data_IF_599209883961
#
_entry.id   IF_599209883961
#
_cell.length_a   1.000
_cell.length_b   1.000
_cell.length_c   1.000
_cell.angle_alpha   90.00
_cell.angle_beta   90.00
_cell.angle_gamma   90.00
#
_symmetry.space_group_name_H-M   'P 1'
#
loop_
_entity.id
_entity.type
_entity.pdbx_description
1 polymer ?
#
# COMPACT_ATOMS: atom_id res chain seq x y z
N UNK A 1 27.64 13.32 -27.40
CA UNK A 1 28.04 12.15 -26.12
C UNK A 1 26.90 11.96 -24.78
N UNK A 2 25.23 12.91 -25.21
CA UNK A 2 24.87 13.28 -24.04
C UNK A 2 23.21 12.42 -24.60
N UNK A 3 23.26 11.64 -25.05
CA UNK A 3 21.89 11.12 -25.33
C UNK A 3 21.87 9.31 -25.04
N UNK A 4 22.70 8.55 -24.70
CA UNK A 4 22.70 7.41 -23.96
C UNK A 4 22.85 6.94 -22.78
N UNK A 5 22.94 8.16 -21.93
CA UNK A 5 22.36 8.00 -20.11
C UNK A 5 21.14 8.01 -19.69
N UNK A 6 19.99 8.24 -20.81
CA UNK A 6 18.97 8.57 -20.32
C UNK A 6 17.80 7.18 -20.51
N UNK A 7 17.90 6.40 -21.56
CA UNK A 7 17.20 4.98 -21.64
C UNK A 7 17.98 4.28 -20.80
N UNK A 8 19.27 3.81 -20.09
CA UNK A 8 19.89 3.45 -19.29
C UNK A 8 19.26 3.06 -17.73
N UNK A 9 18.86 4.41 -17.37
CA UNK A 9 18.91 5.12 -16.15
C UNK A 9 17.33 4.60 -15.80
N UNK A 10 15.85 4.72 -16.87
CA UNK A 10 14.67 4.57 -16.82
C UNK A 10 14.58 2.62 -17.03
N UNK A 11 15.57 1.62 -18.04
CA UNK A 11 15.49 0.58 -17.39
C UNK A 11 16.20 0.17 -15.93
N UNK A 12 17.23 0.75 -15.74
CA UNK A 12 17.57 0.88 -14.06
C UNK A 12 16.86 1.02 -13.20
N UNK A 13 15.74 2.05 -13.33
CA UNK A 13 14.57 2.01 -12.48
C UNK A 13 13.33 0.83 -12.76
N UNK A 14 13.48 0.04 -14.20
CA UNK A 14 12.41 -1.36 -13.90
C UNK A 14 13.50 -2.53 -13.48
N UNK A 15 15.04 -2.50 -13.23
CA UNK A 15 15.64 -3.61 -13.22
C UNK A 15 15.67 -3.27 -11.76
N UNK A 16 16.02 -2.13 -11.23
CA UNK A 16 15.54 -1.96 -9.63
C UNK A 16 15.00 -2.35 -8.91
N UNK A 17 13.56 -2.66 -9.77
CA UNK A 17 12.33 -2.50 -9.34
C UNK A 17 11.92 -4.74 -9.05
N UNK A 18 13.19 -4.85 -10.02
CA UNK A 18 12.83 -6.63 -9.78
C UNK A 18 14.15 -6.70 -8.33
N UNK A 19 15.14 -6.09 -8.02
CA UNK A 19 15.87 -6.20 -6.77
C UNK A 19 15.27 -5.19 -5.71
N UNK A 20 13.64 -4.61 -5.86
CA UNK A 20 12.66 -3.97 -4.57
C UNK A 20 11.95 -5.05 -4.19
N UNK A 21 12.11 -6.18 -4.62
CA UNK A 21 11.20 -7.52 -3.97
C UNK A 21 11.68 -7.21 -2.61
N UNK A 22 13.11 -6.95 -2.31
CA UNK A 22 13.82 -6.43 -0.84
C UNK A 22 14.05 -5.30 -0.29
N UNK A 23 13.35 -3.92 -1.14
CA UNK A 23 13.40 -2.49 -0.67
C UNK A 23 12.31 -1.95 -1.42
N UNK A 24 10.77 -2.41 -1.19
CA UNK A 24 9.87 -1.14 -1.11
C UNK A 24 9.77 -0.24 0.17
N UNK A 25 10.44 0.58 0.23
CA UNK A 25 10.66 1.24 1.59
C UNK A 25 10.10 3.00 0.76
N UNK A 26 8.92 3.42 1.70
CA UNK A 26 7.97 3.33 2.50
C UNK A 26 7.00 3.71 2.83
N UNK A 27 5.64 4.27 2.21
CA UNK A 27 4.50 4.80 3.12
C UNK A 27 4.32 5.64 4.20
N UNK A 28 4.37 6.53 4.55
CA UNK A 28 3.99 7.33 6.01
C UNK A 28 3.63 5.59 6.64
N UNK A 29 5.03 5.03 7.55
CA UNK A 29 4.51 3.86 7.77
C UNK A 29 4.00 4.11 9.36
N UNK A 30 3.01 3.38 9.68
CA UNK A 30 2.02 3.15 11.07
C UNK A 30 2.58 1.78 11.13
N UNK A 31 3.47 1.81 12.41
CA UNK A 31 4.41 0.33 12.74
C UNK A 31 4.22 0.38 14.44
N UNK A 32 3.86 -0.59 14.66
CA UNK A 32 3.32 -1.46 16.16
C UNK A 32 4.32 -2.44 16.52
N UNK A 33 5.17 -2.46 17.10
CA UNK A 33 6.10 -3.94 17.75
C UNK A 33 6.31 -4.02 19.54
N UNK A 34 5.73 -5.03 19.44
CA UNK A 34 5.99 -5.73 21.03
C UNK A 34 5.72 -7.61 21.31
N UNK A 35 5.88 -7.91 22.18
CA UNK A 35 5.74 -9.30 22.45
C UNK A 35 4.12 -9.08 23.42
N UNK A 36 3.56 -10.11 24.10
CA UNK A 36 2.62 -9.83 25.17
C UNK A 36 3.42 -10.16 26.40
N UNK A 37 2.56 -9.13 27.27
CA UNK A 37 3.30 -9.02 28.39
C UNK A 37 4.18 -7.71 28.49
N UNK A 38 4.86 -7.32 27.33
CA UNK A 38 5.63 -5.89 27.52
C UNK A 38 5.13 -4.76 28.29
N UNK A 39 5.96 -3.82 28.71
CA UNK A 39 5.49 -2.54 29.70
C UNK A 39 5.86 -1.29 28.47
N UNK A 40 6.74 -1.48 27.58
CA UNK A 40 6.93 -0.58 26.49
C UNK A 40 7.04 -0.99 24.50
N UNK A 41 6.17 -0.55 24.62
CA UNK A 41 5.85 -1.40 22.78
C UNK A 41 6.62 0.18 22.03
N UNK A 42 7.06 -0.32 20.86
CA UNK A 42 7.59 0.46 19.72
C UNK A 42 6.40 0.90 18.82
N UNK A 43 6.12 2.25 19.22
CA UNK A 43 5.30 2.84 18.18
C UNK A 43 5.88 4.05 16.81
N UNK A 44 5.77 3.62 15.84
CA UNK A 44 6.65 4.22 14.80
C UNK A 44 7.99 4.69 15.40
N UNK A 45 8.79 3.50 15.81
CA UNK A 45 10.04 3.74 16.39
C UNK A 45 10.32 4.35 17.47
N UNK A 46 9.17 4.64 18.20
CA UNK A 46 9.38 5.70 19.43
C UNK A 46 8.64 4.26 20.81
N UNK A 47 9.86 4.27 21.42
CA UNK A 47 9.24 3.87 22.86
C UNK A 47 7.90 4.65 23.50
N UNK A 48 7.02 3.66 23.80
CA UNK A 48 5.32 3.61 24.48
C UNK A 48 5.51 2.73 25.60
N UNK A 49 4.79 3.57 27.04
CA UNK A 49 4.61 2.68 28.01
C UNK A 49 3.56 2.73 28.33
N UNK A 50 2.70 1.60 28.03
CA UNK A 50 1.62 0.88 28.43
C UNK A 50 1.33 0.37 29.19
N UNK A 51 0.02 0.49 29.50
CA UNK A 51 -0.23 -0.89 30.49
C UNK A 51 -0.03 -2.36 29.78
N UNK A 52 0.21 -3.44 30.53
CA UNK A 52 0.69 -4.95 29.60
C UNK A 52 -0.27 -5.69 28.98
N UNK A 53 0.07 -5.60 27.26
CA UNK A 53 -1.08 -6.58 26.27
C UNK A 53 -1.14 -8.03 26.98
N UNK A 54 -2.16 -8.06 27.15
CA UNK A 54 -2.40 -9.78 27.29
C UNK A 54 -3.11 -10.67 26.34
N UNK A 55 -3.19 -11.65 26.42
CA UNK A 55 -3.66 -12.50 25.59
C UNK A 55 -5.21 -13.53 26.46
N UNK A 56 -6.12 -13.21 25.92
CA UNK A 56 -7.82 -13.54 26.41
C UNK A 56 -8.50 -14.92 25.30
N UNK A 57 -8.43 -15.91 25.66
CA UNK A 57 -8.95 -16.62 24.72
C UNK A 57 -8.44 -17.01 23.04
N UNK A 58 -6.94 -16.81 23.76
CA UNK A 58 -5.88 -17.10 22.34
C UNK A 58 -6.12 -15.19 21.71
N UNK A 59 -6.99 -14.75 21.95
CA UNK A 59 -7.45 -13.19 21.33
C UNK A 59 -6.30 -12.13 21.73
N UNK A 60 -4.90 -11.76 20.98
CA UNK A 60 -4.57 -9.91 22.04
C UNK A 60 -5.52 -8.90 21.96
N UNK A 61 -5.88 -8.66 23.46
CA UNK A 61 -6.12 -7.32 23.89
C UNK A 61 -4.85 -6.23 24.02
N UNK A 62 -4.97 -5.26 23.36
CA UNK A 62 -4.11 -3.99 23.89
C UNK A 62 -5.11 -2.92 24.39
N UNK A 63 -4.03 -2.28 25.35
CA UNK A 63 -4.80 -0.54 25.51
C UNK A 63 -5.08 0.03 24.28
N UNK A 64 -6.44 0.84 24.14
CA UNK A 64 -6.64 1.31 23.15
C UNK A 64 -6.15 2.62 22.71
N UNK A 65 -5.42 3.19 23.54
CA UNK A 65 -4.21 4.12 23.56
C UNK A 65 -3.14 3.54 22.43
N UNK A 66 -2.88 2.57 22.47
CA UNK A 66 -1.62 2.09 21.39
C UNK A 66 -2.25 2.25 20.32
N UNK A 67 -3.59 1.45 19.94
CA UNK A 67 -4.11 2.40 18.31
C UNK A 67 -3.95 3.95 18.48
N UNK A 68 -4.94 4.82 19.19
CA UNK A 68 -4.83 6.33 18.90
C UNK A 68 -3.28 6.79 19.09
N UNK A 69 -2.26 6.18 19.17
CA UNK A 69 -0.95 7.05 19.32
C UNK A 69 -0.50 6.48 18.00
N UNK A 70 -0.62 4.92 17.44
CA UNK A 70 0.36 4.44 16.13
C UNK A 70 -0.58 5.17 15.13
N UNK A 71 -2.15 5.15 14.84
CA UNK A 71 -2.71 5.11 13.62
C UNK A 71 -3.60 7.46 13.57
N UNK A 72 -2.96 7.67 14.74
CA UNK A 72 -3.41 8.89 14.89
C UNK A 72 -5.59 8.70 15.29
N UNK A 73 -5.90 7.63 15.25
CA UNK A 73 -7.31 7.57 15.65
C UNK A 73 -7.67 8.80 17.08
N UNK A 74 -9.12 9.24 16.30
CA UNK A 74 -10.05 8.99 17.54
C UNK A 74 -10.61 8.40 18.47
N UNK A 75 -10.83 8.58 19.74
CA UNK A 75 -11.35 8.09 21.17
C UNK A 75 -12.31 8.45 21.65
N UNK A 76 -13.19 7.93 21.76
CA UNK A 76 -14.76 8.65 22.58
C UNK A 76 -15.07 7.43 23.19
N UNK A 77 -15.19 7.53 24.89
CA UNK A 77 -15.22 6.70 26.22
C UNK A 77 -16.85 7.07 26.58
N UNK A 78 -17.61 6.17 26.42
CA UNK A 78 -19.06 6.75 26.93
C UNK A 78 -19.33 5.27 28.40
N UNK A 79 -18.68 6.36 29.39
CA UNK A 79 -19.25 5.24 30.95
C UNK A 79 -20.63 4.75 31.04
N UNK A 80 -21.66 5.61 30.49
CA UNK A 80 -22.79 4.96 30.46
C UNK A 80 -23.08 4.15 29.90
N UNK A 81 -22.89 3.72 28.67
CA UNK A 81 -22.70 2.36 27.60
C UNK A 81 -22.32 1.64 28.30
N UNK A 82 -21.06 1.91 28.68
CA UNK A 82 -19.78 1.34 28.86
C UNK A 82 -19.36 0.31 27.23
N UNK A 83 -19.18 2.02 26.73
CA UNK A 83 -18.55 1.50 25.45
C UNK A 83 -17.53 2.37 24.80
N UNK A 84 -16.47 1.87 24.02
CA UNK A 84 -15.13 2.78 23.23
C UNK A 84 -15.89 2.62 21.83
N UNK A 85 -15.48 3.86 21.14
CA UNK A 85 -16.11 4.64 19.94
C UNK A 85 -14.28 5.01 19.06
N UNK A 86 -13.73 4.52 17.97
CA UNK A 86 -12.52 4.53 17.27
C UNK A 86 -12.99 5.08 15.88
N UNK A 87 -12.78 6.25 15.43
CA UNK A 87 -12.84 6.93 14.35
C UNK A 87 -11.02 6.85 13.64
N UNK A 88 -11.13 6.21 12.88
CA UNK A 88 -9.60 6.40 11.55
C UNK A 88 -10.19 6.67 10.40
N UNK A 89 -9.64 7.45 9.54
CA UNK A 89 -10.07 7.49 8.29
C UNK A 89 -11.12 7.58 8.05
N UNK A 90 -12.14 6.81 6.97
CA UNK A 90 -13.78 6.27 7.13
C UNK A 90 -14.06 5.20 7.43
N UNK A 91 -13.44 5.32 8.52
CA UNK A 91 -13.84 3.95 9.86
C UNK A 91 -14.33 4.15 10.74
N UNK A 92 -15.45 3.98 11.66
CA UNK A 92 -16.15 4.21 12.44
C UNK A 92 -15.96 2.37 13.39
N UNK A 93 -15.90 2.56 14.32
CA UNK A 93 -15.66 0.87 15.29
C UNK A 93 -15.86 1.57 16.71
N UNK A 94 -17.09 0.38 16.91
CA UNK A 94 -18.11 0.81 18.26
C UNK A 94 -17.96 -0.20 18.70
N UNK A 95 -17.02 -0.85 20.17
CA UNK A 95 -16.90 -1.66 20.88
C UNK A 95 -17.63 -1.73 22.20
N UNK A 96 -18.12 -2.44 23.03
CA UNK A 96 -18.97 -2.74 24.19
C UNK A 96 -17.88 -3.39 25.04
N UNK A 97 -17.68 -2.64 25.93
CA UNK A 97 -16.94 -3.66 27.68
C UNK A 97 -17.77 -5.20 28.00
N UNK A 98 -17.17 -6.06 27.54
CA UNK A 98 -17.32 -7.54 28.46
C UNK A 98 -18.72 -7.65 27.50
N UNK A 99 -18.91 -7.56 26.19
CA UNK A 99 -19.72 -7.79 25.35
C UNK A 99 -19.09 -8.26 23.63
N UNK A 100 -19.00 -9.25 22.69
CA UNK A 100 -18.20 -9.90 21.75
C UNK A 100 -19.65 -8.91 20.61
N UNK A 101 -20.26 -8.47 21.21
CA UNK A 101 -21.32 -8.00 19.37
C UNK A 101 -20.46 -6.43 19.18
N UNK A 102 -19.97 -6.29 18.03
CA UNK A 102 -19.21 -4.82 17.86
C UNK A 102 -20.28 -4.02 16.50
N UNK A 103 -19.64 -3.17 16.57
CA UNK A 103 -20.49 -2.40 15.38
C UNK A 103 -19.14 -1.66 14.59
N UNK A 104 -19.36 -1.72 13.13
CA UNK A 104 -18.20 -1.00 11.93
C UNK A 104 -19.12 -0.73 11.51
N UNK A 105 -19.01 0.49 10.69
CA UNK A 105 -19.66 1.38 10.02
C UNK A 105 -21.05 1.05 10.69
N UNK A 106 -21.80 1.14 11.33
CA UNK A 106 -23.22 0.66 12.10
C UNK A 106 -23.56 -0.84 11.85
N UNK A 107 -22.86 -1.29 10.83
CA UNK A 107 -23.19 -2.89 10.92
C UNK A 107 -23.01 -3.72 11.66
N UNK A 108 -23.53 -4.19 12.16
CA UNK A 108 -22.91 -5.40 13.56
C UNK A 108 -22.57 -7.02 13.23
N UNK A 109 -21.38 -6.77 14.25
CA UNK A 109 -19.52 -7.92 13.95
C UNK A 109 -19.85 -8.66 15.36
N UNK A 110 -19.64 -10.08 15.07
CA UNK A 110 -18.82 -10.40 16.12
C UNK A 110 -17.59 -10.58 16.39
N UNK A 111 -17.07 -10.35 17.69
CA UNK A 111 -15.53 -10.22 17.97
C UNK A 111 -15.33 -12.02 18.41
N UNK A 112 -13.98 -12.25 18.27
CA UNK A 112 -13.40 -13.70 18.84
C UNK A 112 -13.17 -12.98 20.00
N UNK A 113 -13.02 -12.06 20.58
CA UNK A 113 -12.88 -11.82 22.12
C UNK A 113 -13.31 -10.85 22.66
N UNK A 114 -14.00 -10.25 23.62
CA UNK A 114 -14.96 -9.01 24.04
C UNK A 114 -13.61 -7.56 24.56
N UNK A 115 -13.62 -6.69 24.44
CA UNK A 115 -12.90 -5.90 25.29
C UNK A 115 -13.20 -5.58 26.80
N UNK A 116 -12.24 -5.43 27.19
CA UNK A 116 -12.35 -5.80 28.69
C UNK A 116 -11.58 -4.49 29.38
N UNK A 117 -11.97 -4.00 30.47
CA UNK A 117 -11.21 -3.08 31.38
C UNK A 117 -10.26 -3.89 32.35
N UNK A 118 -9.12 -3.65 32.80
CA UNK A 118 -7.82 -4.30 33.08
C UNK A 118 -7.01 -3.27 33.73
N UNK A 119 -7.15 -3.28 35.06
CA UNK A 119 -6.07 -2.64 35.61
C UNK A 119 -6.31 -1.34 35.32
N UNK A 120 -7.57 -0.74 35.38
CA UNK A 120 -8.36 0.83 35.31
C UNK A 120 -7.86 1.44 33.54
N UNK A 121 -7.68 0.36 32.35
CA UNK A 121 -7.63 0.42 31.07
C UNK A 121 -8.26 -0.58 30.20
N UNK A 122 -9.23 0.21 29.34
CA UNK A 122 -9.42 -0.30 28.22
C UNK A 122 -8.58 -0.53 27.49
N UNK A 123 -8.97 -2.47 27.30
CA UNK A 123 -7.94 -3.29 26.78
C UNK A 123 -9.25 -3.83 25.18
N UNK A 124 -8.76 -3.59 24.13
CA UNK A 124 -9.44 -4.18 23.11
C UNK A 124 -8.48 -4.85 21.97
N UNK A 125 -9.07 -5.87 21.29
CA UNK A 125 -8.61 -7.31 20.56
C UNK A 125 -8.16 -5.97 19.37
N UNK A 126 -6.87 -6.27 19.84
CA UNK A 126 -5.60 -5.68 18.62
C UNK A 126 -5.97 -6.00 16.99
N UNK A 127 -6.25 -7.28 16.47
CA UNK A 127 -6.54 -7.39 15.11
C UNK A 127 -7.46 -6.81 14.95
N UNK A 128 -8.87 -6.84 15.27
CA UNK A 128 -9.88 -6.65 14.66
C UNK A 128 -9.89 -5.37 14.31
N UNK A 129 -9.33 -4.57 15.62
CA UNK A 129 -9.47 -2.97 15.45
C UNK A 129 -8.29 -2.60 14.11
N UNK A 130 -6.92 -3.07 14.39
CA UNK A 130 -6.16 -2.49 13.34
C UNK A 130 -6.20 -3.39 11.77
N UNK A 131 -6.70 -4.33 11.66
CA UNK A 131 -7.40 -4.52 10.25
C UNK A 131 -8.58 -4.32 9.36
N UNK A 132 -9.44 -3.38 10.87
CA UNK A 132 -10.36 -2.91 10.03
C UNK A 132 -9.91 -1.06 9.80
N UNK A 133 -8.83 -1.04 10.53
CA UNK A 133 -8.26 0.54 9.59
C UNK A 133 -7.15 -0.04 8.74
N UNK A 134 -6.92 -1.20 8.07
CA UNK A 134 -6.74 -1.20 6.87
C UNK A 134 -4.92 -1.78 7.08
N UNK A 135 -4.17 -2.06 7.90
CA UNK A 135 -3.40 -2.63 8.60
C UNK A 135 -3.37 -3.88 8.70
N UNK A 136 -2.25 -4.71 8.42
CA UNK A 136 -1.41 -6.00 8.48
C UNK A 136 -1.33 -5.95 10.20
N UNK A 137 -1.71 -7.50 10.91
CA UNK A 137 -1.02 -7.95 11.59
C UNK A 137 -0.48 -9.53 11.56
N UNK A 138 0.97 -9.52 11.63
CA UNK A 138 1.84 -10.96 11.87
C UNK A 138 2.05 -11.19 13.17
N UNK A 139 2.58 -12.33 13.59
CA UNK A 139 2.88 -13.12 14.72
C UNK A 139 4.15 -13.74 14.57
N UNK A 140 5.51 -13.68 14.66
CA UNK A 140 6.65 -14.60 14.62
C UNK A 140 6.18 -15.55 15.86
N UNK A 141 6.16 -16.45 15.51
CA UNK A 141 6.22 -17.54 16.50
C UNK A 141 7.53 -18.06 17.31
N UNK A 142 8.61 -17.38 16.89
CA UNK A 142 10.06 -17.76 17.24
C UNK A 142 10.46 -16.72 17.96
N UNK A 143 10.14 -15.70 17.37
CA UNK A 143 10.91 -14.62 18.44
C UNK A 143 9.37 -13.91 19.66
N UNK A 144 8.32 -14.61 19.32
CA UNK A 144 7.41 -14.42 20.08
C UNK A 144 6.70 -12.57 19.66
N UNK A 145 7.26 -12.09 18.67
CA UNK A 145 6.85 -10.65 18.39
C UNK A 145 5.47 -10.41 17.82
N UNK A 146 4.84 -9.81 17.92
CA UNK A 146 3.65 -9.03 17.20
C UNK A 146 4.47 -7.90 16.46
N UNK A 147 3.68 -7.88 15.16
CA UNK A 147 4.22 -6.33 13.76
C UNK A 147 2.88 -6.17 13.43
N UNK A 148 2.57 -5.39 13.79
CA UNK A 148 1.28 -4.45 13.06
C UNK A 148 1.81 -3.25 11.78
N UNK A 149 1.46 -3.07 10.85
CA UNK A 149 2.27 -2.48 9.59
C UNK A 149 1.06 -2.06 8.94
N UNK A 150 0.54 -0.73 8.73
CA UNK A 150 0.36 -0.04 7.76
C UNK A 150 1.24 0.94 7.25
N UNK A 151 1.04 0.40 5.48
CA UNK A 151 1.70 1.12 4.93
C UNK A 151 1.14 2.44 3.63
N UNK A 152 0.76 3.67 4.53
CA UNK A 152 0.31 4.94 3.90
C UNK A 152 0.47 5.58 2.29
N UNK A 153 0.05 5.21 1.51
CA UNK A 153 0.56 6.49 0.55
C UNK A 153 0.02 7.96 0.83
N UNK A 154 0.35 8.43 0.58
CA UNK A 154 -0.25 10.11 1.22
C UNK A 154 -1.45 10.42 0.43
N UNK A 155 -1.93 9.69 0.03
CA UNK A 155 -3.50 10.49 -0.57
C UNK A 155 -4.66 9.94 0.68
N UNK A 156 -5.88 11.03 -0.16
CA UNK A 156 -6.83 11.41 1.24
C UNK A 156 -7.80 9.84 1.32
N UNK A 157 -7.55 9.05 0.16
CA UNK A 157 -7.87 7.80 0.11
C UNK A 157 -7.29 6.84 0.83
N UNK A 158 -8.03 5.39 1.21
CA UNK A 158 -7.17 4.56 1.95
C UNK A 158 -7.44 3.44 1.14
N UNK A 159 -7.09 3.48 -0.30
CA UNK A 159 -7.28 2.51 -1.38
C UNK A 159 -6.63 0.82 -0.86
N UNK A 160 -5.82 0.44 -0.31
CA UNK A 160 -6.39 -0.88 0.56
C UNK A 160 -7.24 -1.07 0.92
N UNK A 161 -7.53 -0.15 2.18
CA UNK A 161 -8.69 -0.46 2.69
C UNK A 161 -10.00 -0.26 2.01
N UNK A 162 -10.49 0.27 0.96
CA UNK A 162 -11.65 0.49 -0.01
C UNK A 162 -11.34 -0.94 -1.14
N UNK A 163 -10.62 -1.07 -1.57
CA UNK A 163 -10.41 -2.64 -2.23
C UNK A 163 -10.58 -3.62 -1.28
N UNK A 164 -9.95 -3.64 0.15
CA UNK A 164 -10.63 -4.88 1.26
C UNK A 164 -11.74 -4.95 1.09
N UNK A 165 -12.86 -3.71 1.16
CA UNK A 165 -14.27 -3.67 1.59
C UNK A 165 -15.19 -3.53 0.36
N UNK A 166 -14.66 -3.12 -1.52
CA UNK A 166 -15.55 -3.65 -2.34
C UNK A 166 -15.80 -4.38 -2.60
N UNK A 167 -17.43 -4.23 -3.02
CA UNK A 167 -18.03 -5.55 -3.82
C UNK A 167 -17.81 -5.46 -4.97
N UNK A 168 -17.12 -4.92 -5.49
CA UNK A 168 -16.93 -4.65 -7.25
C UNK A 168 -16.07 -5.72 -8.01
N UNK A 169 -16.17 -6.42 -8.66
CA UNK A 169 -15.80 -7.45 -9.44
C UNK A 169 -14.43 -7.55 -10.39
N UNK A 170 -14.19 -6.08 -10.37
CA UNK A 170 -13.01 -5.14 -11.20
C UNK A 170 -12.20 -4.57 -10.21
N UNK A 171 -11.13 -3.98 -10.92
CA UNK A 171 -10.60 -2.80 -10.22
C UNK A 171 -10.05 -2.09 -11.41
N UNK A 172 -9.35 -1.15 -11.72
CA UNK A 172 -8.76 -0.11 -12.66
C UNK A 172 -8.38 0.79 -12.05
N UNK A 173 -7.96 2.16 -12.74
CA UNK A 173 -7.61 3.76 -12.51
C UNK A 173 -8.19 4.14 -13.70
N UNK A 174 -9.21 5.26 -13.96
CA UNK A 174 -10.12 5.61 -14.76
C UNK A 174 -9.04 6.91 -15.59
N UNK A 175 -8.15 7.31 -14.81
CA UNK A 175 -7.09 8.39 -15.34
C UNK A 175 -6.09 7.51 -15.87
N UNK A 176 -5.74 6.83 -15.86
CA UNK A 176 -4.33 6.48 -16.32
C UNK A 176 -5.14 5.05 -17.46
N UNK A 177 -6.56 5.30 -17.48
CA UNK A 177 -7.42 4.48 -18.42
C UNK A 177 -7.04 2.88 -18.54
N UNK A 178 -7.09 2.07 -17.37
CA UNK A 178 -6.65 0.57 -17.56
C UNK A 178 -7.82 -0.12 -16.31
N UNK A 179 -8.01 -1.04 -16.26
CA UNK A 179 -8.98 -1.86 -15.79
C UNK A 179 -8.90 -3.33 -15.84
N UNK A 180 -8.72 -4.30 -14.60
CA UNK A 180 -8.40 -6.04 -14.82
C UNK A 180 -9.68 -6.34 -13.81
N UNK A 181 -9.95 -7.63 -13.94
CA UNK A 181 -11.07 -8.41 -12.96
C UNK A 181 -9.79 -8.64 -11.77
N UNK A 182 -10.73 -8.08 -10.87
CA UNK A 182 -10.11 -8.33 -8.91
C UNK A 182 -10.59 -9.61 -8.40
N UNK A 183 -9.48 -10.40 -8.28
CA UNK A 183 -9.60 -11.61 -7.40
C UNK A 183 -9.91 -11.45 -6.08
N UNK A 184 -10.68 -11.96 -5.46
CA UNK A 184 -10.81 -11.36 -3.91
C UNK A 184 -9.90 -12.31 -2.88
N UNK A 185 -8.41 -12.71 -3.14
CA UNK A 185 -7.21 -13.31 -2.81
C UNK A 185 -5.94 -12.43 -3.01
N UNK A 186 -6.29 -11.07 -3.79
CA UNK A 186 -5.07 -9.87 -3.91
C UNK A 186 -5.85 -9.22 -2.99
N UNK A 187 -4.93 -8.47 -2.57
CA UNK A 187 -5.20 -7.13 -1.85
C UNK A 187 -3.77 -5.82 -2.75
N UNK A 188 -4.04 -4.98 -2.58
CA UNK A 188 -3.33 -3.23 -2.76
C UNK A 188 -2.83 -3.06 -1.76
N UNK A 189 -1.37 -3.91 -2.25
CA UNK A 189 -0.03 -3.31 -1.16
C UNK A 189 0.38 -2.30 -1.24
N UNK A 190 0.63 -1.47 -2.27
CA UNK A 190 1.11 -0.33 -2.33
C UNK A 190 0.79 0.28 -4.07
N UNK A 191 0.53 1.96 -3.37
CA UNK A 191 0.26 2.40 -4.40
C UNK A 191 1.14 3.82 -4.41
N UNK A 192 1.70 4.38 -6.04
CA UNK A 192 2.17 5.17 -6.04
C UNK A 192 1.37 6.86 -5.35
N UNK A 193 2.04 7.86 -4.96
CA UNK A 193 1.00 9.27 -4.86
C UNK A 193 0.20 9.34 -6.08
N UNK A 194 0.98 9.27 -6.97
CA UNK A 194 0.65 9.70 -8.33
C UNK A 194 -0.68 8.80 -8.86
N UNK A 195 -0.67 7.32 -8.30
CA UNK A 195 -1.49 6.58 -8.78
C UNK A 195 -0.77 5.50 -10.14
N UNK A 196 0.56 5.65 -10.63
CA UNK A 196 0.92 5.52 -11.68
C UNK A 196 1.91 3.77 -11.21
N UNK A 197 2.03 3.72 -10.21
CA UNK A 197 2.98 2.35 -9.54
C UNK A 197 1.66 1.81 -8.59
N UNK A 198 1.51 0.42 -9.01
CA UNK A 198 0.61 -0.02 -7.87
C UNK A 198 0.66 -1.34 -7.99
N UNK A 199 0.92 -2.08 -6.83
CA UNK A 199 1.40 -3.48 -6.51
C UNK A 199 0.05 -4.21 -5.27
N UNK A 200 -0.16 -5.29 -6.28
CA UNK A 200 -1.03 -6.31 -5.70
C UNK A 200 -0.34 -7.43 -4.61
N UNK A 201 -0.91 -8.28 -3.78
CA UNK A 201 0.20 -9.42 -3.62
C UNK A 201 -0.87 -10.27 -2.84
N UNK A 202 -0.61 -11.33 -3.55
CA UNK A 202 -1.84 -12.40 -3.34
C UNK A 202 -1.74 -12.76 -1.25
N UNK A 203 -2.85 -13.13 -0.73
CA UNK A 203 -3.29 -13.34 0.83
C UNK A 203 -2.60 -14.31 1.31
N UNK A 204 -2.05 -15.93 0.03
CA UNK A 204 -1.97 -16.70 0.95
C UNK A 204 -0.23 -17.50 0.15
N UNK A 205 -0.34 -16.87 -1.07
CA UNK A 205 1.43 -17.38 -1.71
C UNK A 205 2.12 -16.10 -2.00
N UNK A 206 3.12 -16.81 -1.72
CA UNK A 206 4.39 -15.18 -1.94
C UNK A 206 4.21 -15.00 -3.76
N UNK A 207 3.36 -14.36 -3.70
CA UNK A 207 3.04 -13.61 -5.17
C UNK A 207 2.72 -12.26 -5.37
N UNK A 208 3.16 -11.22 -6.35
CA UNK A 208 3.02 -9.76 -6.48
C UNK A 208 2.71 -9.69 -7.76
N UNK A 209 1.67 -8.87 -7.83
CA UNK A 209 1.48 -8.27 -9.29
C UNK A 209 1.86 -6.90 -9.47
N UNK A 210 2.49 -5.91 -10.16
CA UNK A 210 3.18 -4.77 -10.20
C UNK A 210 2.69 -4.14 -12.02
N UNK A 211 1.74 -3.20 -11.42
CA UNK A 211 1.50 -2.41 -12.72
C UNK A 211 2.00 -0.85 -12.30
N UNK A 212 2.97 -0.83 -13.57
CA UNK A 212 3.70 0.53 -13.51
C UNK A 212 3.22 1.35 -15.53
N UNK A 213 2.86 2.53 -14.91
CA UNK A 213 2.91 3.40 -16.26
C UNK A 213 3.79 4.56 -16.20
N UNK A 214 4.02 4.79 -17.68
CA UNK A 214 4.37 5.49 -18.06
C UNK A 214 4.39 6.77 -18.93
N UNK A 215 4.13 7.92 -19.31
CA UNK A 215 4.42 8.48 -20.59
C UNK A 215 5.12 7.84 -22.33
N UNK A 216 4.90 7.79 -22.71
CA UNK A 216 4.75 6.65 -23.94
C UNK A 216 6.56 7.52 -24.40
N UNK A 217 6.51 8.67 -24.26
CA UNK A 217 7.75 9.35 -25.17
C UNK A 217 8.45 8.70 -26.55
N UNK A 218 9.62 8.03 -26.27
CA UNK A 218 9.87 7.65 -27.60
C UNK A 218 9.81 5.72 -27.69
N UNK A 219 8.83 5.33 -26.62
CA UNK A 219 8.97 3.77 -25.85
C UNK A 219 7.90 2.81 -27.29
N UNK A 220 8.25 2.08 -27.36
CA UNK A 220 7.59 0.75 -28.71
C UNK A 220 7.51 -0.47 -27.96
N UNK A 221 6.71 -1.18 -28.57
CA UNK A 221 6.68 -2.60 -28.11
C UNK A 221 8.08 -3.26 -28.82
N UNK A 222 8.14 -2.79 -30.09
CA UNK A 222 9.82 -3.46 -30.07
C UNK A 222 10.86 -3.12 -29.37
N UNK A 223 11.04 -1.91 -29.22
CA UNK A 223 12.46 -0.97 -28.04
C UNK A 223 12.00 -1.87 -26.49
N UNK A 224 10.85 -1.83 -26.30
CA UNK A 224 10.65 -2.50 -24.82
C UNK A 224 11.30 -3.86 -25.27
N UNK A 225 10.38 -5.07 -26.25
CA UNK A 225 10.84 -6.19 -26.14
C UNK A 225 12.25 -6.55 -26.40
N UNK A 226 12.80 -5.77 -26.97
CA UNK A 226 14.08 -6.16 -27.46
C UNK A 226 15.02 -5.70 -25.82
N UNK A 227 15.11 -4.50 -25.33
CA UNK A 227 15.03 -4.62 -24.01
C UNK A 227 15.29 -5.63 -22.81
N UNK A 228 13.85 -5.82 -23.04
CA UNK A 228 13.85 -7.22 -22.03
C UNK A 228 14.35 -8.53 -22.20
N UNK A 229 14.51 -8.86 -23.68
CA UNK A 229 15.07 -9.82 -24.11
C UNK A 229 16.80 -9.93 -23.81
N UNK A 230 16.55 -8.54 -23.99
CA UNK A 230 18.11 -8.20 -23.79
C UNK A 230 18.49 -8.72 -22.02
N UNK A 231 17.85 -8.07 -21.17
CA UNK A 231 17.98 -8.86 -19.80
C UNK A 231 18.05 -10.17 -19.04
N UNK A 232 17.19 -10.95 -19.79
CA UNK A 232 16.74 -12.07 -19.81
C UNK A 232 17.85 -13.04 -19.84
N UNK A 233 18.81 -12.95 -21.27
CA UNK A 233 19.48 -13.60 -21.76
C UNK A 233 20.55 -14.22 -21.02
N UNK A 234 21.32 -13.56 -20.28
CA UNK A 234 22.46 -14.06 -19.83
C UNK A 234 22.14 -14.24 -18.43
N UNK A 235 20.45 -13.74 -17.21
CA UNK A 235 20.64 -14.06 -16.05
C UNK A 235 19.55 -15.33 -16.04
N UNK A 236 18.48 -15.41 -16.90
CA UNK A 236 17.29 -16.05 -16.69
C UNK A 236 16.63 -16.79 -17.84
N UNK A 237 15.98 -18.17 -17.69
CA UNK A 237 15.59 -18.89 -18.76
C UNK A 237 14.54 -18.58 -19.24
N UNK A 238 14.20 -18.16 -20.91
CA UNK A 238 12.82 -17.88 -21.22
C UNK A 238 12.44 -18.91 -21.34
N UNK A 239 10.57 -19.09 -21.14
CA UNK A 239 9.97 -19.84 -21.11
C UNK A 239 8.91 -19.71 -22.45
N UNK A 240 8.21 -18.46 -22.72
CA UNK A 240 7.53 -18.08 -23.84
C UNK A 240 7.62 -16.19 -24.03
N UNK A 241 7.07 -15.92 -25.15
CA UNK A 241 6.99 -14.70 -25.66
C UNK A 241 5.65 -14.77 -26.46
N UNK A 242 5.34 -13.41 -27.03
CA UNK A 242 4.40 -12.78 -27.43
C UNK A 242 4.46 -11.33 -27.53
N UNK A 243 4.50 -11.33 -28.91
CA UNK A 243 4.20 -9.72 -29.91
C UNK A 243 2.91 -9.64 -30.66
N UNK A 244 2.28 -8.60 -30.28
CA UNK A 244 0.95 -8.02 -31.04
C UNK A 244 1.39 -6.21 -31.48
N UNK A 245 1.01 -5.80 -32.35
CA UNK A 245 0.90 -4.14 -32.71
C UNK A 245 1.35 -3.38 -31.24
N UNK A 246 0.32 -3.29 -30.20
CA UNK A 246 0.39 -2.45 -29.19
C UNK A 246 0.70 -3.68 -27.87
N UNK A 247 1.25 -4.67 -28.14
CA UNK A 247 1.22 -5.58 -27.31
C UNK A 247 2.57 -6.34 -26.97
N UNK A 248 3.25 -6.49 -25.76
CA UNK A 248 3.78 -7.64 -25.55
C UNK A 248 3.67 -8.90 -24.40
N UNK A 249 4.27 -10.12 -24.70
CA UNK A 249 4.29 -10.80 -23.17
C UNK A 249 5.59 -11.54 -23.35
N UNK A 250 6.54 -11.87 -22.15
CA UNK A 250 7.73 -12.39 -21.77
C UNK A 250 6.83 -13.41 -20.48
N UNK A 251 7.92 -14.30 -20.54
CA UNK A 251 7.57 -15.72 -19.85
C UNK A 251 9.08 -15.79 -19.72
N UNK A 252 9.72 -15.73 -18.05
CA UNK A 252 10.56 -16.06 -17.86
C UNK A 252 10.92 -16.75 -16.37
N UNK A 253 12.10 -17.35 -16.41
CA UNK A 253 12.21 -17.59 -14.76
C UNK A 253 13.94 -17.93 -14.59
N UNK A 254 14.28 -17.94 -13.43
CA UNK A 254 15.26 -18.31 -12.87
C UNK A 254 15.80 -19.68 -12.05
N UNK A 255 16.66 -19.89 -10.95
CA UNK A 255 15.93 -20.87 -9.92
C UNK A 255 15.22 -20.66 -8.75
N UNK A 256 15.30 -19.22 -8.68
CA UNK A 256 13.98 -19.36 -7.67
C UNK A 256 12.74 -18.61 -7.86
N UNK A 257 12.75 -17.76 -8.97
CA UNK A 257 11.83 -17.11 -8.75
C UNK A 257 10.92 -17.36 -10.92
N UNK A 258 9.70 -17.31 -10.77
CA UNK A 258 9.01 -17.14 -12.01
C UNK A 258 8.70 -15.79 -12.16
N UNK A 259 8.43 -15.12 -13.50
CA UNK A 259 8.34 -14.20 -13.97
C UNK A 259 7.02 -13.93 -15.65
N UNK A 260 6.43 -13.31 -15.37
CA UNK A 260 5.61 -12.86 -16.38
C UNK A 260 5.20 -11.55 -16.81
N UNK A 261 6.01 -10.65 -17.49
CA UNK A 261 5.69 -9.60 -18.28
C UNK A 261 4.79 -9.70 -19.32
N UNK A 262 3.64 -8.18 -18.77
CA UNK A 262 2.98 -7.87 -20.28
C UNK A 262 3.38 -6.49 -20.03
N UNK A 263 3.28 -5.91 -21.77
CA UNK A 263 3.79 -4.35 -22.27
C UNK A 263 2.44 -3.99 -23.00
N UNK A 264 1.99 -2.93 -22.35
CA UNK A 264 0.73 -2.29 -23.57
C UNK A 264 1.40 -1.02 -24.04
N UNK A 265 1.34 -0.46 -25.35
CA UNK A 265 1.42 0.83 -25.31
C UNK A 265 0.22 1.53 -26.25
N UNK A 266 -0.71 2.71 -25.63
CA UNK A 266 -2.10 2.91 -25.37
C UNK A 266 -2.00 4.17 -25.12
N UNK A 267 -2.49 5.21 -26.27
CA UNK A 267 -3.15 6.81 -26.56
C UNK A 267 -1.51 7.84 -25.43
N UNK A 268 -0.46 7.21 -26.21
CA UNK A 268 0.61 7.96 -25.49
C UNK A 268 1.14 7.65 -24.20
N UNK A 269 0.51 6.41 -23.50
CA UNK A 269 1.27 5.95 -22.77
C UNK A 269 1.69 4.34 -22.37
N UNK A 270 2.35 4.12 -21.32
CA UNK A 270 3.01 2.49 -21.71
C UNK A 270 2.72 1.69 -20.91
N UNK A 271 2.42 0.52 -20.42
CA UNK A 271 1.99 0.09 -18.92
C UNK A 271 2.75 -1.10 -19.40
N UNK A 272 3.69 -1.27 -18.22
CA UNK A 272 4.35 -2.51 -17.70
C UNK A 272 3.36 -3.19 -16.43
N UNK A 273 3.09 -4.36 -16.59
CA UNK A 273 2.23 -5.36 -15.86
C UNK A 273 3.08 -6.54 -15.56
N UNK A 274 3.65 -6.47 -14.20
CA UNK A 274 4.85 -7.87 -14.28
C UNK A 274 4.30 -8.50 -13.12
N UNK A 275 4.40 -9.95 -13.44
CA UNK A 275 3.63 -10.17 -12.49
C UNK A 275 5.38 -11.42 -11.92
N UNK A 276 5.05 -11.61 -10.18
CA UNK A 276 6.37 -12.40 -9.34
C UNK A 276 5.68 -13.63 -9.00
N UNK A 277 6.46 -14.90 -9.29
CA UNK A 277 5.95 -15.88 -8.27
C UNK A 277 6.77 -16.42 -7.18
N UNK A 278 6.60 -17.19 -6.65
CA UNK A 278 8.15 -17.95 -5.25
C UNK A 278 8.86 -19.28 -6.31
N UNK A 279 8.11 -19.48 -6.98
CA UNK A 279 8.65 -20.77 -8.24
C UNK A 279 7.56 -20.62 -9.82
N UNK A 280 8.62 -21.44 -10.66
CA UNK A 280 7.88 -21.66 -11.74
C UNK A 280 6.42 -22.73 -11.55
N UNK A 281 6.58 -23.86 -11.01
CA UNK A 281 5.21 -24.86 -10.49
C UNK A 281 3.94 -23.99 -9.96
N UNK A 282 4.56 -23.08 -8.71
CA UNK A 282 3.28 -22.75 -8.61
C UNK A 282 3.06 -21.25 -9.53
N UNK A 283 3.20 -20.77 -10.30
CA UNK A 283 2.73 -19.78 -11.00
C UNK A 283 1.95 -20.54 -12.14
N UNK A 284 2.26 -22.01 -12.73
CA UNK A 284 1.22 -22.90 -13.56
C UNK A 284 0.63 -22.95 -12.51
N UNK A 285 0.87 -23.50 -11.43
CA UNK A 285 -0.82 -23.99 -10.83
C UNK A 285 -2.08 -22.78 -10.32
N UNK A 286 -1.30 -21.88 -10.29
CA UNK A 286 -1.95 -20.54 -10.15
C UNK A 286 -3.09 -19.64 -10.86
N UNK A 287 -4.07 -20.29 -11.04
CA UNK A 287 -5.26 -19.61 -12.49
C UNK A 287 -5.69 -18.36 -12.06
N UNK A 288 -5.70 -18.68 -10.70
CA UNK A 288 -6.71 -16.61 -10.61
C UNK A 288 -6.26 -15.85 -10.50
N UNK A 289 -4.76 -15.77 -10.36
CA UNK A 289 -3.51 -14.82 -10.75
C UNK A 289 -3.56 -14.62 -11.93
N UNK A 290 -3.72 -15.16 -13.08
CA UNK A 290 -3.45 -15.39 -14.95
C UNK A 290 -4.70 -14.77 -14.81
N UNK A 291 -5.81 -14.61 -14.39
CA UNK A 291 -7.01 -14.08 -14.68
C UNK A 291 -7.36 -12.35 -14.56
N UNK A 292 -6.18 -11.80 -13.50
CA UNK A 292 -6.10 -10.46 -13.56
C UNK A 292 -5.56 -10.33 -14.24
N UNK A 293 -4.25 -11.01 -14.75
CA UNK A 293 -3.41 -10.56 -16.33
C UNK A 293 -4.01 -10.82 -17.15
N UNK A 294 -4.98 -11.62 -17.98
CA UNK A 294 -5.62 -12.00 -19.11
C UNK A 294 -6.81 -10.95 -19.21
N UNK A 295 -7.53 -10.75 -17.70
CA UNK A 295 -8.47 -9.40 -18.18
C UNK A 295 -7.97 -8.33 -18.12
N UNK A 296 -6.42 -7.83 -18.12
CA UNK A 296 -6.31 -6.52 -18.07
C UNK A 296 -6.07 -5.66 -19.26
N UNK A 297 -6.94 -4.55 -18.85
CA UNK A 297 -7.23 -3.97 -20.21
C UNK A 297 -6.27 -2.38 -20.33
N UNK A 298 -6.06 -2.56 -21.51
CA UNK A 298 -6.04 -0.34 -21.22
C UNK A 298 -7.05 0.10 -21.85
N UNK A 299 -8.31 0.05 -21.40
CA UNK A 299 -9.44 0.87 -21.33
C UNK A 299 -10.08 0.86 -20.41
N UNK A 300 -10.74 1.42 -19.26
CA UNK A 300 -11.80 2.11 -18.39
C UNK A 300 -12.85 2.16 -18.55
N UNK A 301 -13.93 1.52 -18.32
CA UNK A 301 -15.21 1.41 -18.86
C UNK A 301 -16.20 1.94 -17.37
N UNK A 302 -16.16 2.82 -16.95
CA UNK A 302 -17.65 3.29 -15.84
C UNK A 302 -18.92 2.34 -15.89
N UNK A 303 -19.34 1.50 -16.35
CA UNK A 303 -20.42 0.80 -16.11
C UNK A 303 -20.57 0.36 -14.55
N UNK A 304 -20.02 0.71 -13.52
CA UNK A 304 -20.29 0.75 -11.98
C UNK A 304 -19.59 -0.52 -11.35
N UNK A 305 -19.24 -1.57 -12.56
CA UNK A 305 -18.25 -2.71 -11.99
C UNK A 305 -16.89 -2.61 -11.59
N UNK A 306 -16.11 -1.43 -11.79
CA UNK A 306 -14.77 -1.58 -11.65
C UNK A 306 -15.11 -0.53 -10.38
N UNK A 307 -14.14 -1.00 -9.48
CA UNK A 307 -13.51 -0.10 -8.28
C UNK A 307 -12.45 0.91 -8.74
N UNK A 308 -12.53 2.27 -8.66
CA UNK A 308 -11.96 3.02 -9.33
C UNK A 308 -10.53 4.14 -8.47
N UNK A 309 -9.52 3.47 -8.68
CA UNK A 309 -8.25 3.94 -7.98
C UNK A 309 -8.06 5.37 -8.05
N UNK A 310 -8.15 6.28 -8.68
CA UNK A 310 -8.24 7.28 -9.67
C UNK A 310 -8.92 7.90 -7.93
N UNK A 311 -8.34 9.17 -7.78
CA UNK A 311 -8.23 10.36 -7.23
C UNK A 311 -8.01 11.87 -7.25
N UNK A 312 -8.06 11.62 -8.78
CA UNK A 312 -7.55 12.64 -9.94
C UNK A 312 -8.90 13.77 -9.73
N UNK A 313 -8.90 15.39 -9.98
CA UNK A 313 -9.93 15.95 -9.88
C UNK A 313 -10.34 15.91 -10.99
N UNK A 314 -11.52 16.45 -11.17
CA UNK A 314 -11.79 17.32 -12.47
C UNK A 314 -10.73 18.33 -13.29
N UNK A 315 -10.22 18.86 -12.29
CA UNK A 315 -8.67 20.06 -12.85
C UNK A 315 -7.79 19.37 -12.93
N UNK A 316 -7.52 17.89 -12.89
CA UNK A 316 -6.06 17.30 -13.16
C UNK A 316 -5.78 17.11 -11.56
N UNK A 317 -5.91 17.79 -10.63
CA UNK A 317 -5.00 17.75 -9.58
C UNK A 317 -5.74 16.33 -8.19
N UNK A 318 -4.38 16.25 -7.41
CA UNK A 318 -4.38 15.40 -6.43
C UNK A 318 -4.66 15.62 -5.00
N UNK A 319 -4.71 15.53 -4.23
CA UNK A 319 -4.76 16.42 -2.79
C UNK A 319 -3.57 15.54 -2.16
N UNK A 320 -2.24 16.61 -2.02
CA UNK A 320 -1.47 15.32 -0.92
C UNK A 320 -1.86 15.98 0.59
N UNK A 321 -1.94 15.09 1.50
CA UNK A 321 -2.26 15.32 2.71
C UNK A 321 -1.13 15.36 3.67
N UNK A 322 -0.68 15.86 4.82
CA UNK A 322 0.50 15.86 5.79
C UNK A 322 -0.40 15.80 7.22
N UNK A 323 -0.95 14.83 7.33
CA UNK A 323 -1.70 14.19 8.69
C UNK A 323 -0.65 14.72 9.93
N UNK A 324 0.33 14.94 9.57
CA UNK A 324 1.57 15.34 11.54
C UNK A 324 1.13 16.67 11.62
N UNK A 325 1.35 17.76 10.30
CA UNK A 325 1.76 18.80 10.23
C UNK A 325 0.53 19.79 9.83
N UNK A 326 -0.78 18.81 9.86
CA UNK A 326 -2.01 19.13 9.49
C UNK A 326 -2.02 20.46 8.08
N UNK A 327 -1.48 20.02 6.88
CA UNK A 327 -1.83 20.64 5.77
C UNK A 327 -2.24 20.09 4.79
N UNK A 328 -2.65 20.43 3.31
CA UNK A 328 -2.64 20.22 2.58
C UNK A 328 -2.61 20.83 1.70
N UNK A 329 -2.44 20.32 0.08
CA UNK A 329 -2.32 20.91 -1.21
C UNK A 329 -2.31 20.25 -2.45
N UNK A 330 -3.14 21.41 -3.66
CA UNK A 330 -3.35 20.38 -4.45
C UNK A 330 -2.05 20.00 -5.36
N UNK A 331 -1.97 18.92 -5.88
CA UNK A 331 -1.00 18.82 -6.88
C UNK A 331 -1.21 17.66 -7.96
N UNK A 332 -0.28 18.41 -9.38
CA UNK A 332 -0.87 18.13 -10.41
C UNK A 332 -0.77 16.49 -10.36
N UNK A 333 -1.49 16.28 -11.20
CA UNK A 333 -2.19 14.62 -10.99
C UNK A 333 -0.83 13.36 -11.69
N UNK A 334 -0.12 13.93 -12.80
CA UNK A 334 0.98 12.70 -12.84
C UNK A 334 2.38 13.58 -12.33
N UNK A 335 2.14 14.46 -10.84
CA UNK A 335 3.63 14.46 -10.42
C UNK A 335 3.61 13.74 -9.45
N UNK A 336 5.12 12.85 -9.26
CA UNK A 336 5.78 11.73 -8.29
C UNK A 336 5.83 12.38 -6.95
N UNK A 337 5.43 12.01 -5.96
CA UNK A 337 5.80 12.39 -4.54
C UNK A 337 7.44 11.66 -4.74
N UNK A 338 8.18 12.87 -4.12
CA UNK A 338 9.80 11.92 -3.47
C UNK A 338 10.06 12.23 -1.96
N UNK A 339 10.05 11.33 -1.67
CA UNK A 339 10.39 11.31 -0.23
C UNK A 339 11.59 11.61 0.28
N UNK A 340 11.66 11.92 1.38
CA UNK A 340 12.82 13.04 2.12
C UNK A 340 12.85 12.17 3.42
N UNK A 341 13.07 10.85 3.72
CA UNK A 341 12.99 10.03 4.65
C UNK A 341 13.87 10.94 6.32
N UNK A 342 14.60 11.76 5.82
CA UNK A 342 14.99 12.39 7.25
C UNK A 342 14.20 14.07 8.02
N UNK A 343 13.11 14.71 6.79
CA UNK A 343 13.10 16.00 7.44
C UNK A 343 10.84 15.32 7.47
N UNK A 344 10.31 15.49 8.28
CA UNK A 344 8.77 15.43 8.04
C UNK A 344 8.26 16.60 7.85
N UNK A 345 8.71 17.84 7.67
CA UNK A 345 8.49 19.17 7.54
C UNK A 345 8.68 19.02 6.13
N UNK A 346 9.55 18.38 5.43
CA UNK A 346 9.85 18.67 3.73
C UNK A 346 9.03 17.46 2.64
N UNK A 347 8.32 17.99 1.99
CA UNK A 347 7.84 16.98 0.73
C UNK A 347 8.26 17.60 -0.60
N UNK A 348 8.86 16.65 -1.56
CA UNK A 348 9.13 17.21 -2.65
C UNK A 348 8.08 16.41 -3.45
N UNK A 349 8.05 16.99 -4.75
CA UNK A 349 7.24 16.50 -5.68
C UNK A 349 8.13 16.56 -7.25
N UNK A 350 8.15 15.59 -8.07
CA UNK A 350 8.80 15.52 -9.19
C UNK A 350 7.70 15.30 -10.84
N UNK A 351 8.29 16.14 -11.23
CA UNK A 351 7.17 15.85 -12.69
C UNK A 351 8.31 14.21 -13.72
N UNK A 352 7.25 14.42 -15.04
CA UNK A 352 8.42 13.46 -16.00
C UNK A 352 9.51 13.93 -16.81
N UNK A 353 9.38 15.27 -16.70
CA UNK A 353 10.17 16.21 -17.32
C UNK A 353 11.52 16.42 -16.20
N UNK A 354 11.46 15.95 -15.45
CA UNK A 354 12.68 16.66 -13.65
C UNK A 354 12.22 17.36 -13.06
N UNK A 355 11.32 18.68 -13.14
CA UNK A 355 10.85 19.72 -12.93
C UNK A 355 10.46 19.02 -10.98
N UNK A 356 10.82 20.01 -10.54
CA UNK A 356 10.49 19.72 -8.82
C UNK A 356 9.78 20.67 -8.17
N UNK A 357 9.21 20.85 -7.65
CA UNK A 357 8.60 21.74 -6.33
C UNK A 357 9.00 21.08 -4.91
N UNK A 358 9.55 21.95 -4.29
CA UNK A 358 9.60 21.48 -2.66
C UNK A 358 8.77 22.81 -2.22
N UNK A 359 8.41 21.80 -0.74
CA UNK A 359 7.27 22.37 0.12
C UNK A 359 7.66 22.15 1.39
N UNK A 360 8.34 23.11 2.39
CA UNK A 360 9.26 23.05 3.61
C UNK A 360 7.64 23.68 4.38
N UNK A 361 7.83 23.78 5.65
CA UNK A 361 6.99 23.47 6.60
C UNK A 361 8.36 24.02 7.76
N UNK A 362 7.79 25.21 8.07
CA UNK A 362 8.73 25.74 9.79
C UNK A 362 7.53 25.78 10.39
N UNK A 363 7.42 24.86 11.52
CA UNK A 363 6.56 25.18 12.95
C UNK A 363 7.63 26.11 13.95
N UNK A 364 7.30 26.86 14.78
CA UNK A 364 8.01 27.46 15.74
C UNK A 364 7.94 27.16 17.04
N UNK A 365 6.83 26.10 17.27
CA UNK A 365 6.83 25.24 18.66
C UNK A 365 8.15 24.16 18.79
N UNK A 366 8.83 24.65 17.80
CA UNK A 366 9.85 23.17 18.02
C UNK A 366 11.17 23.93 18.11
N UNK A 367 11.34 24.92 18.06
CA UNK A 367 12.73 25.89 17.89
C UNK A 367 12.98 26.44 19.50
N UNK A 368 12.50 26.36 19.93
CA UNK A 368 13.08 26.94 21.55
C UNK A 368 13.31 25.58 22.54
N UNK A 369 14.53 25.36 21.84
CA UNK A 369 15.33 24.64 23.04
C UNK A 369 17.57 24.58 22.83
N UNK A 370 17.22 25.50 22.16
CA UNK A 370 18.76 26.50 21.86
C UNK A 370 18.37 27.84 22.14
N UNK A 371 17.99 28.50 22.88
CA UNK A 371 18.15 30.20 23.31
C UNK A 371 17.51 30.42 24.24
N UNK A 372 18.30 30.03 25.78
CA UNK A 372 18.17 31.02 26.87
C UNK A 372 19.61 31.07 27.32
N UNK A 373 20.28 32.84 27.29
CA UNK A 373 20.99 33.10 27.35
C UNK A 373 21.27 33.09 28.72
#
# INVERSE_FOLDING_TARGET
MKKILMPVMILLCVVLLTCVAGAVKEGEKIAINFKVGDEILYINGKEVKVERPVVVNGVTLVPVRVITEAFGARVDWNGQQRCVTLDYSQVAIKLYIDNKKAYVDGTAVELLEAPRIINGRTMVPLRFITENFGADVDYNDYTKQITVVKVNANSVKDFSLILKKTAKEKVGDSYYGWSADFPKNLNLNYRSFSGNVNIFVHKYINCSIIISILQQGEFTIDNILSMELSTIKDRYTLIGQEKGDSYAKVVYRDEAYAYEDRFYVNEGKVYFVNLIFEDYNSYKANRDVQKFLDSFSVKFVDDGSVEDLSDVTKEGFRLYTNNNLKYSIDVLADWMEVKNSDAENMVSFIDNLGNQVYINIYSYEKAFHWMMW
#
